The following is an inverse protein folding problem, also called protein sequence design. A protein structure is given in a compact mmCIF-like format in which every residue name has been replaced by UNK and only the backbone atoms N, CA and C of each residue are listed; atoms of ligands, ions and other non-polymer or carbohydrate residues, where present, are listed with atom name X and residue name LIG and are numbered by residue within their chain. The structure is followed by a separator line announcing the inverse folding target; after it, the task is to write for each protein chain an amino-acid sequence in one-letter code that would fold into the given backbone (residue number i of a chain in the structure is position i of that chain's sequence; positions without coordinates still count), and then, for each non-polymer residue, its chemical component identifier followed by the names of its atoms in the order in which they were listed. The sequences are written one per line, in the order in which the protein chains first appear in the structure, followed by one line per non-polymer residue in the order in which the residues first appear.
data_IF_286067221841
#
_entry.id   IF_286067221841
#
_cell.length_a   1.000
_cell.length_b   1.000
_cell.length_c   1.000
_cell.angle_alpha   90.00
_cell.angle_beta   90.00
_cell.angle_gamma   90.00
#
_symmetry.space_group_name_H-M   'P 1'
#
loop_
_entity.id
_entity.type
_entity.pdbx_description
1 polymer ?
#
# COMPACT_ATOMS: atom_id res chain seq x y z
N UNK A 1 -74.91 -47.65 -102.28
CA UNK A 1 -74.96 -47.55 -104.41
C UNK A 1 -75.80 -49.43 -104.67
N UNK A 2 -76.85 -49.14 -104.79
CA UNK A 2 -77.35 -50.64 -105.15
C UNK A 2 -77.53 -50.78 -107.04
N UNK A 3 -76.72 -51.72 -106.64
CA UNK A 3 -76.33 -52.63 -108.36
C UNK A 3 -78.41 -53.26 -108.92
N UNK A 4 -78.78 -52.47 -109.91
CA UNK A 4 -80.24 -53.40 -110.06
C UNK A 4 -79.31 -54.75 -110.86
N UNK A 5 -80.52 -55.80 -110.67
CA UNK A 5 -80.33 -57.36 -111.12
C UNK A 5 -80.87 -57.35 -112.09
N UNK A 6 -80.07 -57.75 -113.16
CA UNK A 6 -80.78 -58.08 -114.87
C UNK A 6 -81.31 -58.84 -114.82
N UNK A 7 -82.69 -58.87 -114.83
CA UNK A 7 -83.67 -59.84 -115.31
C UNK A 7 -83.46 -60.37 -116.27
N UNK A 8 -82.47 -61.30 -116.61
CA UNK A 8 -82.36 -62.26 -117.94
C UNK A 8 -82.45 -63.69 -118.41
N UNK A 9 -84.13 -63.25 -118.06
CA UNK A 9 -84.47 -65.07 -118.34
C UNK A 9 -85.21 -65.12 -119.50
N UNK A 10 -84.12 -65.03 -120.54
CA UNK A 10 -83.92 -65.48 -122.14
C UNK A 10 -84.72 -66.91 -122.12
N UNK A 11 -86.07 -67.61 -122.04
CA UNK A 11 -86.53 -68.61 -122.71
C UNK A 11 -85.39 -69.47 -122.49
N UNK A 12 -84.80 -70.02 -121.33
CA UNK A 12 -83.88 -71.34 -121.32
C UNK A 12 -85.37 -73.00 -121.01
N UNK A 13 -85.46 -73.23 -122.26
CA UNK A 13 -86.29 -74.68 -122.05
C UNK A 13 -85.51 -75.77 -121.47
N UNK A 14 -86.50 -75.78 -120.26
CA UNK A 14 -86.42 -76.80 -119.43
C UNK A 14 -86.55 -78.04 -120.05
N UNK A 15 -85.92 -79.15 -119.46
CA UNK A 15 -86.15 -80.66 -119.57
C UNK A 15 -87.94 -81.23 -118.64
N UNK A 16 -88.73 -81.29 -119.54
CA UNK A 16 -90.26 -81.50 -119.34
C UNK A 16 -90.30 -82.87 -118.05
N UNK A 17 -88.92 -83.48 -118.25
CA UNK A 17 -88.63 -84.39 -116.79
C UNK A 17 -87.96 -84.05 -115.50
N UNK A 18 -86.92 -83.75 -115.84
CA UNK A 18 -86.09 -83.22 -114.54
C UNK A 18 -86.00 -81.55 -113.66
N UNK A 19 -86.80 -80.74 -115.07
CA UNK A 19 -86.31 -79.28 -115.28
C UNK A 19 -84.97 -79.19 -115.34
N UNK A 20 -84.51 -79.83 -115.02
CA UNK A 20 -82.53 -79.15 -115.84
C UNK A 20 -83.11 -78.00 -117.43
N UNK A 21 -82.34 -77.03 -117.18
CA UNK A 21 -82.05 -75.83 -118.52
C UNK A 21 -81.32 -77.26 -119.89
N UNK A 22 -82.03 -77.12 -120.86
CA UNK A 22 -81.76 -77.91 -121.74
C UNK A 22 -80.75 -76.72 -123.03
N UNK A 23 -79.73 -77.49 -123.42
CA UNK A 23 -78.72 -76.80 -124.62
C UNK A 23 -79.60 -76.57 -125.68
N UNK A 24 -79.25 -75.24 -126.16
CA UNK A 24 -80.06 -74.89 -127.71
C UNK A 24 -79.34 -75.99 -128.54
N UNK A 25 -80.39 -76.70 -129.80
CA UNK A 25 -80.37 -77.42 -130.36
C UNK A 25 -79.29 -76.62 -131.62
N UNK A 26 -78.25 -77.33 -132.42
CA UNK A 26 -77.35 -76.62 -132.91
C UNK A 26 -77.46 -76.66 -134.14
N UNK A 27 -78.65 -77.24 -135.16
CA UNK A 27 -79.55 -77.02 -135.99
C UNK A 27 -80.35 -76.09 -136.16
N UNK A 28 -80.90 -75.24 -135.57
CA UNK A 28 -81.84 -74.37 -135.56
C UNK A 28 -83.26 -75.37 -135.69
N UNK A 29 -83.02 -76.16 -135.16
CA UNK A 29 -84.21 -76.79 -134.85
C UNK A 29 -85.52 -76.70 -133.66
N UNK A 30 -86.60 -77.32 -133.53
CA UNK A 30 -87.21 -77.08 -132.44
C UNK A 30 -86.18 -77.26 -130.86
N UNK A 31 -86.46 -76.49 -129.84
CA UNK A 31 -85.73 -77.19 -128.73
C UNK A 31 -85.77 -78.56 -128.09
N UNK A 32 -85.13 -79.53 -127.84
CA UNK A 32 -85.06 -80.29 -127.17
C UNK A 32 -85.97 -79.99 -125.85
N UNK A 33 -87.10 -81.06 -126.05
CA UNK A 33 -88.23 -81.46 -125.40
C UNK A 33 -87.73 -82.47 -123.72
N UNK A 34 -86.35 -82.75 -123.88
CA UNK A 34 -85.90 -83.98 -123.07
C UNK A 34 -84.44 -84.06 -123.01
N UNK A 35 -83.55 -83.82 -121.50
CA UNK A 35 -82.44 -83.96 -121.85
C UNK A 35 -81.89 -85.86 -122.85
N UNK A 36 -81.15 -85.39 -123.81
CA UNK A 36 -80.31 -86.68 -124.69
C UNK A 36 -79.66 -87.41 -123.90
N UNK A 37 -79.10 -87.00 -122.63
CA UNK A 37 -78.43 -88.23 -121.85
C UNK A 37 -79.08 -87.78 -120.38
N UNK A 38 -79.33 -88.79 -119.84
CA UNK A 38 -80.24 -88.31 -118.41
C UNK A 38 -78.96 -88.30 -117.45
N UNK A 39 -79.26 -87.62 -116.55
CA UNK A 39 -78.46 -88.04 -115.25
C UNK A 39 -78.71 -89.14 -114.29
N UNK A 40 -80.09 -89.87 -114.75
CA UNK A 40 -79.99 -90.79 -113.60
C UNK A 40 -79.93 -92.64 -114.11
N UNK A 41 -79.58 -92.37 -115.40
CA UNK A 41 -79.42 -93.61 -116.84
C UNK A 41 -78.28 -92.66 -117.49
N UNK A 42 -76.98 -92.82 -117.73
CA UNK A 42 -76.14 -92.24 -118.25
C UNK A 42 -76.36 -93.41 -119.81
N UNK A 43 -76.89 -92.73 -121.00
CA UNK A 43 -76.69 -93.28 -121.69
C UNK A 43 -78.23 -93.74 -122.63
N UNK A 44 -79.12 -93.07 -121.55
CA UNK A 44 -80.19 -93.26 -122.37
C UNK A 44 -80.59 -91.71 -121.93
N UNK A 45 -81.51 -91.44 -122.88
CA UNK A 45 -82.13 -90.24 -123.16
C UNK A 45 -83.69 -90.02 -121.56
N UNK A 46 -83.62 -88.46 -121.84
CA UNK A 46 -84.97 -88.39 -120.58
C UNK A 46 -86.22 -89.00 -121.08
N UNK A 47 -86.23 -88.75 -122.30
CA UNK A 47 -87.18 -88.98 -123.07
C UNK A 47 -87.64 -91.10 -122.95
N UNK A 48 -86.37 -91.40 -122.98
CA UNK A 48 -86.76 -92.58 -122.93
C UNK A 48 -86.91 -93.50 -121.64
N UNK A 49 -86.21 -92.52 -120.97
CA UNK A 49 -86.68 -93.09 -119.00
C UNK A 49 -88.13 -92.71 -118.87
N UNK A 50 -88.96 -90.94 -119.31
CA UNK A 50 -90.00 -90.93 -119.12
C UNK A 50 -91.06 -92.00 -119.81
N UNK A 51 -90.50 -92.56 -121.20
CA UNK A 51 -91.21 -93.66 -122.14
C UNK A 51 -91.60 -94.58 -120.54
N UNK A 52 -90.31 -95.18 -120.47
CA UNK A 52 -90.38 -96.67 -119.60
C UNK A 52 -91.31 -96.28 -118.26
N UNK A 53 -91.06 -95.08 -117.71
CA UNK A 53 -91.34 -94.64 -116.15
C UNK A 53 -93.50 -94.71 -116.62
N UNK A 54 -93.96 -94.00 -117.53
CA UNK A 54 -94.76 -94.35 -118.43
C UNK A 54 -95.30 -95.34 -118.38
N UNK A 55 -94.52 -95.85 -119.36
CA UNK A 55 -95.14 -97.83 -119.49
C UNK A 55 -95.35 -98.83 -117.72
N UNK A 56 -94.46 -98.22 -117.28
CA UNK A 56 -94.05 -98.55 -116.12
C UNK A 56 -95.36 -98.70 -114.72
N UNK A 57 -96.02 -96.91 -114.76
CA UNK A 57 -96.95 -96.98 -114.46
C UNK A 57 -98.55 -97.15 -114.74
N UNK A 58 -98.43 -97.59 -116.13
CA UNK A 58 -99.38 -98.17 -116.79
C UNK A 58 -99.36 -99.37 -117.13
N UNK A 59 -98.26 -100.38 -116.52
CA UNK A 59 -98.56 -101.37 -116.10
C UNK A 59 -98.47 -101.80 -114.85
N UNK A 60 -98.94 -101.04 -113.54
CA UNK A 60 -99.11 -101.17 -112.50
C UNK A 60 -100.24 -100.13 -112.32
N UNK A 61 -101.41 -99.91 -113.73
CA UNK A 61 -102.56 -99.50 -113.17
C UNK A 61 -102.54 -97.66 -112.48
N UNK A 62 -101.58 -97.42 -112.93
CA UNK A 62 -101.15 -96.16 -111.84
C UNK A 62 -101.38 -94.81 -113.12
N UNK A 63 -101.14 -95.25 -114.10
CA UNK A 63 -101.48 -93.79 -115.15
C UNK A 63 -102.28 -93.01 -115.09
N UNK A 64 -103.44 -93.46 -115.06
CA UNK A 64 -104.39 -92.62 -114.76
C UNK A 64 -104.34 -91.72 -113.37
N UNK A 65 -104.55 -92.66 -112.52
CA UNK A 65 -103.91 -92.04 -111.38
C UNK A 65 -103.11 -90.85 -110.96
N UNK A 66 -102.17 -91.16 -111.89
CA UNK A 66 -100.80 -90.10 -112.05
C UNK A 66 -101.08 -88.59 -112.07
N UNK A 67 -101.73 -89.01 -113.40
CA UNK A 67 -102.68 -87.66 -113.94
C UNK A 67 -103.70 -87.08 -113.26
N UNK A 68 -104.40 -87.57 -112.55
CA UNK A 68 -105.51 -86.95 -111.35
C UNK A 68 -104.70 -86.61 -110.93
N UNK A 69 -103.79 -86.68 -110.00
CA UNK A 69 -102.51 -86.34 -109.25
C UNK A 69 -101.99 -85.00 -109.11
N UNK A 70 -101.78 -85.52 -110.32
CA UNK A 70 -100.75 -83.73 -111.08
C UNK A 70 -101.81 -82.41 -111.49
N UNK A 71 -102.69 -82.98 -112.32
CA UNK A 71 -104.12 -82.29 -112.30
C UNK A 71 -104.10 -81.30 -110.84
N UNK A 72 -104.63 -82.35 -109.59
CA UNK A 72 -104.86 -82.09 -108.44
C UNK A 72 -104.27 -81.05 -107.73
N UNK A 73 -102.92 -81.54 -108.11
CA UNK A 73 -101.20 -80.65 -107.26
C UNK A 73 -100.94 -79.23 -107.77
N UNK A 74 -101.34 -79.24 -109.23
CA UNK A 74 -101.14 -78.45 -109.83
C UNK A 74 -102.18 -77.58 -109.58
N UNK A 75 -103.41 -77.57 -109.42
CA UNK A 75 -104.49 -76.84 -108.95
C UNK A 75 -104.62 -76.40 -107.85
N UNK A 76 -104.04 -77.06 -106.88
CA UNK A 76 -103.81 -76.80 -105.43
C UNK A 76 -102.16 -75.79 -105.07
N UNK A 77 -101.56 -75.81 -105.85
CA UNK A 77 -100.39 -75.16 -106.10
C UNK A 77 -100.61 -73.51 -106.44
N UNK A 78 -101.43 -73.72 -107.85
CA UNK A 78 -102.04 -72.59 -108.09
C UNK A 78 -103.15 -71.43 -106.83
N UNK A 79 -104.00 -72.45 -106.27
CA UNK A 79 -105.09 -71.69 -105.16
C UNK A 79 -104.09 -71.25 -104.25
N UNK A 80 -102.82 -71.94 -103.64
CA UNK A 80 -101.73 -71.11 -102.59
C UNK A 80 -100.94 -70.26 -103.34
N UNK A 81 -100.80 -70.01 -105.01
CA UNK A 81 -100.03 -68.76 -105.24
C UNK A 81 -100.42 -67.41 -105.03
N UNK A 82 -101.68 -67.02 -104.89
CA UNK A 82 -101.71 -65.68 -104.42
C UNK A 82 -101.60 -65.89 -103.15
N UNK A 83 -101.47 -66.52 -101.73
CA UNK A 83 -101.02 -66.54 -100.47
C UNK A 83 -99.65 -66.65 -99.92
N UNK A 84 -98.57 -67.28 -100.84
CA UNK A 84 -97.37 -67.64 -100.86
C UNK A 84 -96.54 -65.92 -100.88
N UNK A 85 -96.33 -65.28 -101.76
CA UNK A 85 -96.17 -64.17 -101.72
C UNK A 85 -96.42 -62.54 -100.48
N UNK A 86 -97.62 -63.13 -100.14
CA UNK A 86 -98.05 -62.23 -98.76
C UNK A 86 -97.27 -62.91 -97.60
N UNK A 87 -97.14 -64.25 -97.49
CA UNK A 87 -96.65 -64.87 -96.35
C UNK A 87 -94.97 -64.19 -96.23
N UNK A 88 -94.43 -64.60 -97.79
CA UNK A 88 -92.47 -63.69 -97.74
C UNK A 88 -92.74 -62.76 -97.06
N UNK A 89 -94.02 -62.06 -97.62
CA UNK A 89 -93.54 -60.00 -97.66
C UNK A 89 -93.73 -60.31 -96.09
N UNK A 90 -94.58 -60.73 -95.13
CA UNK A 90 -95.32 -60.57 -93.53
C UNK A 90 -93.84 -60.90 -92.83
N UNK A 91 -93.02 -62.67 -93.17
CA UNK A 91 -91.84 -63.20 -92.83
C UNK A 91 -90.76 -62.27 -93.19
N UNK A 92 -90.58 -61.30 -94.24
CA UNK A 92 -89.58 -60.05 -95.02
C UNK A 92 -89.93 -59.01 -93.43
N UNK A 93 -91.08 -58.94 -93.37
CA UNK A 93 -91.25 -57.75 -92.39
C UNK A 93 -90.96 -58.22 -90.72
N UNK A 94 -91.17 -59.41 -91.00
CA UNK A 94 -90.79 -59.58 -88.72
C UNK A 94 -89.55 -59.99 -89.24
N UNK A 95 -88.96 -60.10 -89.96
CA UNK A 95 -87.50 -60.52 -89.72
C UNK A 95 -86.73 -59.31 -89.57
N UNK A 96 -87.29 -58.13 -90.48
CA UNK A 96 -87.06 -56.56 -90.38
C UNK A 96 -87.39 -56.44 -89.21
N UNK A 97 -88.39 -56.34 -88.38
CA UNK A 97 -88.68 -55.83 -87.11
C UNK A 97 -88.36 -56.54 -86.08
N UNK A 98 -87.54 -57.76 -86.22
CA UNK A 98 -86.84 -58.52 -85.04
C UNK A 98 -85.39 -57.98 -85.31
N UNK A 99 -84.85 -57.65 -86.66
CA UNK A 99 -83.55 -57.43 -86.52
C UNK A 99 -83.79 -56.03 -85.99
N UNK A 100 -84.56 -55.02 -86.48
CA UNK A 100 -84.62 -53.73 -85.67
C UNK A 100 -85.06 -53.81 -84.06
N UNK A 101 -85.43 -54.73 -83.73
CA UNK A 101 -85.58 -54.74 -82.09
C UNK A 101 -84.27 -55.22 -81.80
N UNK A 102 -83.64 -56.29 -82.47
CA UNK A 102 -82.08 -56.62 -81.58
C UNK A 102 -81.33 -55.85 -81.68
N UNK A 103 -80.96 -55.10 -82.97
CA UNK A 103 -80.17 -53.75 -82.72
C UNK A 103 -80.48 -52.34 -81.69
N UNK A 104 -81.68 -52.26 -81.71
CA UNK A 104 -82.11 -51.32 -80.53
C UNK A 104 -81.82 -51.87 -78.76
N UNK A 105 -81.84 -53.00 -78.68
CA UNK A 105 -81.32 -53.80 -78.02
C UNK A 105 -79.75 -54.08 -77.55
N UNK A 106 -79.27 -54.29 -78.73
CA UNK A 106 -77.59 -54.57 -78.46
C UNK A 106 -76.99 -52.74 -78.18
N UNK A 107 -78.37 -51.59 -78.92
CA UNK A 107 -77.76 -50.21 -78.73
C UNK A 107 -77.41 -49.83 -77.24
N UNK A 108 -78.65 -50.33 -76.85
CA UNK A 108 -79.32 -49.99 -75.28
C UNK A 108 -78.18 -50.43 -74.04
N UNK A 109 -77.66 -52.21 -74.58
CA UNK A 109 -76.74 -52.41 -73.57
C UNK A 109 -75.34 -52.13 -73.84
N UNK A 110 -75.24 -51.61 -75.20
CA UNK A 110 -74.21 -50.75 -75.39
C UNK A 110 -73.67 -49.39 -74.38
N UNK A 111 -74.93 -48.77 -74.78
CA UNK A 111 -75.24 -47.45 -74.07
C UNK A 111 -75.29 -47.83 -72.49
N UNK A 112 -75.82 -48.63 -72.01
CA UNK A 112 -75.81 -49.25 -70.88
C UNK A 112 -74.15 -49.50 -70.45
N UNK A 113 -73.65 -49.93 -70.53
CA UNK A 113 -72.03 -50.45 -70.64
C UNK A 113 -71.27 -49.09 -70.30
N UNK A 114 -71.67 -48.50 -71.85
CA UNK A 114 -70.41 -47.16 -71.54
C UNK A 114 -70.94 -46.10 -70.20
N UNK A 115 -72.21 -45.98 -69.62
CA UNK A 115 -73.08 -45.19 -69.04
C UNK A 115 -71.92 -45.79 -67.45
N UNK A 116 -72.30 -47.29 -67.50
CA UNK A 116 -71.61 -47.76 -66.37
C UNK A 116 -70.00 -47.98 -66.21
N UNK A 117 -69.26 -48.01 -66.80
CA UNK A 117 -67.69 -48.10 -67.14
C UNK A 117 -67.49 -46.08 -66.80
N UNK A 118 -67.87 -45.09 -67.06
CA UNK A 118 -68.16 -43.45 -67.09
C UNK A 118 -68.61 -43.07 -65.64
N UNK A 119 -69.81 -43.89 -64.92
CA UNK A 119 -69.63 -43.63 -63.43
C UNK A 119 -68.80 -44.60 -62.73
N UNK A 120 -67.68 -45.47 -63.06
CA UNK A 120 -67.13 -45.76 -62.48
C UNK A 120 -65.61 -45.31 -62.51
N UNK A 121 -65.28 -44.66 -63.64
CA UNK A 121 -64.01 -44.04 -63.78
C UNK A 121 -64.62 -42.47 -63.10
N UNK A 122 -66.18 -42.26 -63.28
CA UNK A 122 -66.05 -40.55 -62.29
C UNK A 122 -65.81 -41.15 -61.00
N UNK A 123 -66.10 -42.36 -60.38
CA UNK A 123 -66.22 -42.48 -58.96
C UNK A 123 -64.76 -42.89 -58.49
N UNK A 124 -63.52 -43.87 -59.28
CA UNK A 124 -62.40 -43.77 -59.02
C UNK A 124 -61.62 -42.06 -59.19
N UNK A 125 -61.74 -40.99 -60.03
CA UNK A 125 -61.51 -39.86 -60.39
C UNK A 125 -62.19 -39.01 -59.15
N UNK A 126 -63.26 -39.08 -58.19
CA UNK A 126 -63.59 -38.64 -57.13
C UNK A 126 -62.55 -39.19 -55.97
N UNK A 127 -62.60 -40.34 -55.90
CA UNK A 127 -61.80 -41.36 -54.63
C UNK A 127 -60.36 -41.12 -54.94
N UNK A 128 -59.55 -40.50 -56.11
CA UNK A 128 -58.58 -39.89 -56.41
C UNK A 128 -58.37 -38.72 -55.71
N UNK A 129 -58.94 -38.12 -55.96
CA UNK A 129 -58.93 -36.39 -55.96
C UNK A 129 -59.38 -36.04 -54.32
N UNK A 130 -59.85 -37.14 -53.76
CA UNK A 130 -60.17 -37.18 -52.11
C UNK A 130 -58.80 -37.60 -51.33
N UNK A 131 -58.43 -38.71 -52.08
CA UNK A 131 -57.05 -39.06 -51.27
C UNK A 131 -55.87 -37.76 -51.87
N UNK A 132 -55.85 -37.54 -52.58
CA UNK A 132 -54.65 -36.60 -53.43
C UNK A 132 -55.34 -34.77 -51.99
N UNK A 133 -56.40 -34.46 -51.92
CA UNK A 133 -57.12 -33.16 -51.05
C UNK A 133 -56.15 -33.45 -49.96
N UNK A 134 -56.84 -35.26 -49.13
CA UNK A 134 -56.55 -35.66 -47.62
C UNK A 134 -54.83 -35.43 -47.20
N UNK A 135 -53.97 -36.43 -48.56
CA UNK A 135 -52.55 -36.05 -48.34
C UNK A 135 -52.03 -34.66 -48.42
N UNK A 136 -52.27 -33.72 -48.94
CA UNK A 136 -51.84 -32.27 -49.27
C UNK A 136 -52.60 -31.61 -47.60
N UNK A 137 -53.88 -31.85 -47.56
CA UNK A 137 -54.10 -31.36 -46.06
C UNK A 137 -53.29 -31.87 -44.42
N UNK A 138 -53.25 -33.27 -44.58
CA UNK A 138 -51.58 -33.66 -43.98
C UNK A 138 -50.12 -33.05 -44.03
N UNK A 139 -49.97 -33.34 -45.22
CA UNK A 139 -48.94 -32.08 -45.61
C UNK A 139 -49.09 -30.83 -44.70
N UNK A 140 -49.77 -30.15 -44.67
CA UNK A 140 -49.96 -28.80 -44.48
C UNK A 140 -50.12 -29.09 -42.80
N UNK A 141 -50.80 -29.88 -42.49
CA UNK A 141 -50.74 -30.09 -40.99
C UNK A 141 -49.21 -30.57 -40.19
N UNK A 142 -48.98 -31.11 -41.11
CA UNK A 142 -47.37 -31.04 -40.82
C UNK A 142 -46.27 -30.08 -40.64
N UNK A 143 -46.39 -29.27 -41.88
CA UNK A 143 -45.63 -28.17 -42.19
C UNK A 143 -45.91 -26.78 -40.92
N UNK A 144 -47.84 -26.89 -40.50
CA UNK A 144 -47.95 -26.14 -39.43
C UNK A 144 -46.94 -26.52 -38.28
N UNK A 145 -47.37 -27.62 -37.67
CA UNK A 145 -46.39 -28.20 -36.61
C UNK A 145 -45.19 -27.96 -36.73
N UNK A 146 -44.53 -28.71 -37.86
CA UNK A 146 -42.80 -27.59 -38.52
C UNK A 146 -43.03 -26.55 -37.37
N UNK A 147 -43.64 -25.52 -38.33
CA UNK A 147 -43.32 -24.20 -38.37
C UNK A 147 -43.52 -23.92 -36.23
N UNK A 148 -44.40 -24.25 -35.53
CA UNK A 148 -44.94 -24.06 -34.69
C UNK A 148 -43.81 -24.49 -33.64
N UNK A 149 -42.94 -25.55 -33.71
CA UNK A 149 -42.36 -26.53 -33.13
C UNK A 149 -40.88 -25.04 -33.47
N UNK A 150 -40.08 -24.72 -34.59
CA UNK A 150 -39.09 -24.11 -35.15
C UNK A 150 -39.71 -22.92 -33.81
N UNK A 151 -40.54 -21.77 -34.05
CA UNK A 151 -41.10 -20.75 -33.85
C UNK A 151 -40.42 -20.79 -31.73
N UNK A 152 -41.19 -22.21 -31.29
CA UNK A 152 -40.58 -22.94 -29.74
C UNK A 152 -39.36 -22.82 -29.53
N UNK A 153 -38.62 -23.26 -30.39
CA UNK A 153 -37.30 -23.58 -30.13
C UNK A 153 -36.37 -22.15 -30.56
N UNK A 154 -36.83 -21.22 -31.64
CA UNK A 154 -36.54 -19.78 -30.59
C UNK A 154 -36.75 -19.37 -30.19
N UNK A 155 -38.17 -19.13 -29.69
CA UNK A 155 -38.62 -18.54 -28.24
C UNK A 155 -37.46 -19.25 -27.14
N UNK A 156 -36.94 -20.54 -27.45
CA UNK A 156 -36.26 -20.89 -26.19
C UNK A 156 -35.14 -20.35 -26.72
N UNK A 157 -34.63 -20.22 -27.31
CA UNK A 157 -33.34 -19.66 -27.93
C UNK A 157 -32.76 -18.26 -27.08
N UNK A 158 -34.44 -17.46 -27.81
CA UNK A 158 -34.15 -16.04 -26.87
C UNK A 158 -34.47 -15.92 -25.84
N UNK A 159 -34.91 -16.70 -25.13
CA UNK A 159 -34.75 -16.55 -23.23
C UNK A 159 -33.74 -17.42 -22.73
N UNK A 160 -32.63 -18.43 -23.13
CA UNK A 160 -31.52 -18.35 -23.17
C UNK A 160 -30.12 -17.55 -23.15
N UNK A 161 -30.79 -17.17 -24.27
CA UNK A 161 -29.83 -15.76 -24.41
C UNK A 161 -30.11 -14.75 -23.57
N UNK A 162 -31.26 -14.15 -23.25
CA UNK A 162 -31.78 -13.33 -22.19
C UNK A 162 -31.16 -13.58 -20.76
N UNK A 163 -31.63 -14.85 -20.66
CA UNK A 163 -30.83 -15.46 -18.79
C UNK A 163 -29.02 -15.55 -18.97
N UNK A 164 -28.68 -15.48 -20.40
CA UNK A 164 -26.58 -15.80 -20.34
C UNK A 164 -26.55 -14.17 -20.50
N UNK A 165 -27.23 -13.29 -20.57
CA UNK A 165 -27.03 -11.87 -20.64
C UNK A 165 -27.07 -11.46 -19.11
N UNK A 166 -28.41 -11.53 -18.66
CA UNK A 166 -28.72 -11.14 -17.24
C UNK A 166 -27.37 -11.69 -16.21
N UNK A 167 -27.36 -12.96 -16.77
CA UNK A 167 -25.61 -13.62 -15.85
C UNK A 167 -24.31 -13.21 -16.29
N UNK A 168 -24.40 -12.56 -17.19
CA UNK A 168 -22.99 -11.78 -18.08
C UNK A 168 -22.90 -10.56 -16.93
N UNK A 169 -24.09 -9.65 -16.85
CA UNK A 169 -24.50 -8.58 -16.39
C UNK A 169 -24.29 -8.24 -14.60
N UNK A 170 -24.86 -9.53 -13.75
CA UNK A 170 -24.76 -9.88 -12.85
C UNK A 170 -22.87 -10.28 -12.32
N UNK A 171 -22.46 -10.85 -13.30
CA UNK A 171 -21.18 -11.50 -12.76
C UNK A 171 -20.10 -10.43 -12.52
N UNK A 172 -20.65 -9.30 -14.35
CA UNK A 172 -19.58 -7.50 -14.23
C UNK A 172 -19.92 -6.96 -13.03
N UNK A 173 -21.18 -6.93 -11.90
CA UNK A 173 -21.15 -5.98 -11.67
C UNK A 173 -20.80 -6.66 -10.09
N UNK A 174 -20.75 -8.23 -9.87
CA UNK A 174 -20.41 -8.63 -8.57
C UNK A 174 -18.66 -8.48 -8.87
N UNK A 175 -18.37 -8.39 -9.96
CA UNK A 175 -16.57 -8.06 -10.19
C UNK A 175 -16.38 -6.76 -9.67
N UNK A 176 -17.35 -5.80 -10.16
CA UNK A 176 -17.09 -4.41 -9.69
C UNK A 176 -16.99 -4.36 -8.26
N UNK A 177 -17.54 -4.48 -7.59
CA UNK A 177 -18.11 -4.78 -6.03
C UNK A 177 -17.00 -5.60 -5.34
N UNK A 178 -16.38 -6.53 -5.87
CA UNK A 178 -14.99 -7.10 -5.49
C UNK A 178 -13.62 -6.33 -5.31
N UNK A 179 -14.03 -5.62 -7.11
CA UNK A 179 -12.50 -4.86 -7.58
C UNK A 179 -13.20 -3.26 -6.02
N UNK A 180 -13.81 -2.75 -5.72
CA UNK A 180 -13.99 -1.80 -4.72
C UNK A 180 -14.04 -2.20 -3.33
N UNK A 181 -14.49 -2.98 -2.78
CA UNK A 181 -13.87 -3.83 -1.37
C UNK A 181 -12.41 -3.89 -1.70
N UNK A 182 -11.75 -4.33 -2.60
CA UNK A 182 -10.24 -4.55 -2.80
C UNK A 182 -9.77 -3.11 -2.43
N UNK A 183 -9.63 -2.42 -3.79
CA UNK A 183 -9.52 -0.94 -3.75
C UNK A 183 -9.81 -0.26 -1.93
N UNK A 184 -10.74 -0.57 -1.56
CA UNK A 184 -11.39 0.25 0.35
C UNK A 184 -10.40 -0.75 1.27
N UNK A 185 -9.79 -1.80 1.09
CA UNK A 185 -9.34 -2.58 1.61
C UNK A 185 -7.75 -1.94 1.85
N UNK A 186 -6.91 -2.19 0.31
CA UNK A 186 -6.30 -1.51 -0.15
C UNK A 186 -5.83 -0.09 0.61
N UNK A 187 -6.55 1.10 0.54
CA UNK A 187 -6.61 2.30 0.89
C UNK A 187 -6.74 2.07 2.90
N UNK A 188 -7.59 0.91 3.18
CA UNK A 188 -7.20 0.99 4.30
C UNK A 188 -6.17 0.32 4.77
N UNK A 189 -5.67 -0.44 4.14
CA UNK A 189 -3.87 -0.73 4.87
C UNK A 189 -2.95 -0.05 4.56
N UNK A 190 -2.70 1.02 3.37
CA UNK A 190 -2.17 1.93 3.76
C UNK A 190 -2.18 3.07 4.41
N UNK A 191 -3.46 3.32 4.66
CA UNK A 191 -3.67 4.74 5.78
C UNK A 191 -3.44 3.47 7.43
N UNK A 192 -2.91 2.57 7.44
CA UNK A 192 -2.60 2.00 8.52
C UNK A 192 -1.03 2.04 8.28
N UNK A 193 -0.44 1.53 7.44
CA UNK A 193 0.68 1.55 6.93
C UNK A 193 1.53 3.43 7.46
N UNK A 194 0.83 4.53 7.03
CA UNK A 194 1.45 5.46 7.32
C UNK A 194 1.40 6.02 8.90
N UNK A 195 0.25 5.34 8.98
CA UNK A 195 0.20 5.76 11.02
C UNK A 195 1.03 5.16 11.95
N UNK A 196 1.05 3.87 11.43
CA UNK A 196 2.83 3.13 11.99
C UNK A 196 3.66 4.26 11.33
N UNK A 197 3.68 4.32 10.28
CA UNK A 197 4.99 5.15 9.95
C UNK A 197 5.66 6.28 10.55
N UNK A 198 4.05 7.11 10.89
CA UNK A 198 4.20 8.23 11.56
C UNK A 198 4.20 8.61 12.97
N UNK A 199 3.69 7.24 13.97
CA UNK A 199 3.96 6.55 14.89
C UNK A 199 5.62 6.20 15.08
N UNK A 200 6.23 5.48 14.39
CA UNK A 200 7.84 5.43 14.67
C UNK A 200 8.34 6.02 14.41
N UNK A 201 8.28 7.11 13.93
CA UNK A 201 8.69 8.95 13.72
C UNK A 201 8.30 9.35 14.93
N UNK A 202 7.31 9.19 15.01
CA UNK A 202 7.09 10.02 16.35
C UNK A 202 7.86 9.47 17.70
N UNK A 203 8.10 7.80 17.71
CA UNK A 203 9.05 7.78 18.39
C UNK A 203 10.62 7.59 19.20
N UNK A 204 11.17 8.02 17.41
CA UNK A 204 12.46 7.99 17.20
C UNK A 204 12.77 9.44 17.61
N UNK A 205 11.68 10.59 17.05
CA UNK A 205 12.05 12.04 17.80
C UNK A 205 12.15 11.81 18.89
N UNK A 206 11.40 11.57 20.02
CA UNK A 206 11.31 10.99 21.28
C UNK A 206 12.42 10.71 22.20
N UNK A 207 12.52 9.33 21.11
CA UNK A 207 14.17 9.15 21.84
C UNK A 207 15.28 10.20 21.56
N UNK A 208 15.20 10.81 20.38
CA UNK A 208 16.03 11.97 19.86
C UNK A 208 16.45 13.09 21.14
N UNK A 209 14.99 13.42 21.51
CA UNK A 209 14.91 14.24 22.75
C UNK A 209 15.57 14.08 23.81
N UNK A 210 14.96 12.72 23.64
CA UNK A 210 15.44 11.84 25.50
C UNK A 210 16.73 11.86 25.66
N UNK A 211 17.73 11.56 24.54
CA UNK A 211 19.24 10.90 24.25
C UNK A 211 19.88 12.60 24.42
N UNK A 212 18.95 13.71 23.99
CA UNK A 212 19.42 15.56 23.77
C UNK A 212 19.81 16.00 25.92
N UNK A 213 18.24 15.39 25.67
CA UNK A 213 18.43 15.52 27.53
C UNK A 213 19.47 15.02 28.35
N UNK A 214 19.49 13.48 27.99
CA UNK A 214 20.77 13.00 28.64
C UNK A 214 22.11 13.63 28.50
N UNK A 215 22.46 14.14 27.60
CA UNK A 215 23.62 14.93 26.75
C UNK A 215 23.54 16.04 27.49
N UNK A 216 22.54 16.80 27.89
CA UNK A 216 22.28 17.58 28.24
C UNK A 216 22.53 17.98 30.29
N UNK A 217 22.42 16.75 30.36
CA UNK A 217 22.26 16.49 32.12
C UNK A 217 23.68 16.05 32.27
N UNK A 218 24.52 15.08 31.25
CA UNK A 218 25.40 14.93 31.66
C UNK A 218 26.67 16.05 31.43
N UNK A 219 26.65 16.93 30.31
CA UNK A 219 27.26 18.27 30.67
C UNK A 219 26.76 18.88 31.73
N UNK A 220 25.65 19.29 32.30
CA UNK A 220 25.30 20.00 33.35
C UNK A 220 26.06 19.30 34.17
N UNK A 221 26.23 17.79 34.80
CA UNK A 221 26.95 17.57 35.62
C UNK A 221 28.56 17.74 36.00
N UNK A 222 28.80 17.39 34.60
CA UNK A 222 30.31 17.77 34.11
C UNK A 222 30.62 19.52 34.71
N UNK A 223 29.61 20.09 34.12
CA UNK A 223 29.95 21.67 34.31
C UNK A 223 29.62 21.79 35.86
N UNK A 224 28.84 20.91 36.77
CA UNK A 224 29.05 21.22 38.54
C UNK A 224 30.20 20.48 39.12
N UNK A 225 30.64 19.63 38.51
CA UNK A 225 31.80 18.65 38.76
C UNK A 225 32.83 20.11 38.65
N UNK A 226 32.80 20.36 37.81
CA UNK A 226 33.78 21.55 37.43
C UNK A 226 33.54 23.04 38.39
N UNK A 227 33.01 23.33 38.67
CA UNK A 227 32.17 24.07 39.74
C UNK A 227 32.59 23.97 40.84
N UNK A 228 32.49 22.83 41.00
CA UNK A 228 32.29 22.13 42.79
C UNK A 228 34.07 21.87 42.64
N UNK A 229 35.04 22.10 41.77
CA UNK A 229 36.20 21.90 41.49
C UNK A 229 37.08 23.61 41.60
N UNK A 230 36.19 24.10 41.14
CA UNK A 230 36.73 25.36 41.00
C UNK A 230 36.07 26.46 42.84
N UNK A 231 35.30 26.14 43.16
CA UNK A 231 35.16 26.25 44.53
C UNK A 231 35.94 25.55 45.12
N UNK A 232 36.46 24.31 45.51
CA UNK A 232 37.29 23.52 46.28
C UNK A 232 38.42 24.50 45.59
N UNK A 233 39.13 24.68 44.94
CA UNK A 233 40.30 25.41 44.48
C UNK A 233 40.49 26.84 44.81
N UNK A 234 39.19 27.46 44.98
CA UNK A 234 39.34 28.86 45.21
C UNK A 234 39.35 28.69 46.88
N UNK A 235 38.65 27.46 47.63
CA UNK A 235 38.10 27.27 49.36
C UNK A 235 39.98 27.34 49.93
N UNK A 236 40.60 26.52 48.89
CA UNK A 236 41.82 26.03 49.26
C UNK A 236 42.87 27.38 49.39
N UNK A 237 42.82 28.18 48.40
CA UNK A 237 43.22 29.39 47.97
C UNK A 237 43.26 30.49 48.94
N UNK A 238 41.69 30.66 49.50
CA UNK A 238 40.95 31.15 51.00
C UNK A 238 41.56 30.15 51.64
N UNK A 239 41.91 29.33 52.16
CA UNK A 239 42.84 28.72 53.51
C UNK A 239 43.97 29.39 53.26
N UNK A 240 45.19 29.16 52.13
CA UNK A 240 46.26 29.54 52.63
C UNK A 240 46.53 30.98 52.22
N UNK A 241 45.69 31.93 52.12
CA UNK A 241 45.94 33.23 51.92
C UNK A 241 45.38 33.99 53.11
N UNK A 242 44.37 33.15 54.23
CA UNK A 242 44.04 33.18 55.32
C UNK A 242 45.23 32.58 56.52
N UNK A 243 46.10 31.60 55.99
CA UNK A 243 47.07 31.12 56.80
C UNK A 243 48.32 31.94 56.25
N UNK A 244 48.56 32.77 55.03
CA UNK A 244 49.63 33.64 54.72
C UNK A 244 49.27 34.96 55.41
N UNK A 245 48.24 35.28 55.89
CA UNK A 245 47.53 36.95 56.79
C UNK A 245 47.71 36.19 58.53
N UNK A 246 47.54 35.32 58.98
CA UNK A 246 47.79 34.63 60.18
C UNK A 246 49.45 34.47 60.21
N UNK A 247 50.17 34.36 59.41
CA UNK A 247 51.44 35.06 59.41
C UNK A 247 52.03 35.67 59.31
N UNK A 248 51.49 36.59 58.68
CA UNK A 248 51.78 38.06 58.73
C UNK A 248 51.58 38.55 59.79
N UNK A 249 50.35 38.26 60.84
CA UNK A 249 49.85 39.02 61.22
C UNK A 249 50.94 39.03 62.83
N UNK A 250 51.10 37.47 63.03
CA UNK A 250 52.24 36.90 63.85
C UNK A 250 53.33 37.40 63.60
N UNK A 251 53.94 38.24 62.89
CA UNK A 251 55.42 38.74 62.50
C UNK A 251 55.19 40.03 62.94
N UNK A 252 54.31 40.52 62.44
CA UNK A 252 53.62 42.24 62.67
C UNK A 252 53.52 41.95 64.52
N UNK A 253 53.31 40.76 64.76
CA UNK A 253 53.07 41.36 66.32
C UNK A 253 54.46 40.87 66.68
N UNK A 254 55.15 40.31 66.59
CA UNK A 254 56.99 40.00 66.71
C UNK A 254 57.98 41.26 66.44
N UNK A 255 57.20 41.84 65.35
CA UNK A 255 57.97 43.56 65.20
C UNK A 255 57.49 44.85 66.24
N UNK A 256 56.36 44.39 66.34
CA UNK A 256 55.63 45.09 67.66
C UNK A 256 56.47 45.41 69.06
N UNK A 257 56.22 43.97 69.15
CA UNK A 257 56.90 43.81 70.34
C UNK A 257 58.62 43.64 70.60
N UNK A 258 59.29 43.99 69.42
CA UNK A 258 60.28 44.06 69.19
C UNK A 258 61.07 45.51 68.96
N UNK A 259 59.59 46.31 68.56
CA UNK A 259 60.02 47.88 68.55
C UNK A 259 59.20 48.38 69.29
N UNK A 260 58.59 47.74 70.73
CA UNK A 260 58.35 48.06 72.26
C UNK A 260 59.71 48.10 73.01
N UNK A 261 60.73 46.90 72.67
CA UNK A 261 61.71 46.57 73.65
C UNK A 261 62.66 47.67 73.04
N UNK A 262 62.95 47.99 71.89
CA UNK A 262 64.00 48.89 71.24
C UNK A 262 63.17 50.18 71.74
N UNK A 263 61.83 50.76 72.16
CA UNK A 263 61.84 52.02 73.12
C UNK A 263 61.72 52.11 74.65
N UNK A 264 61.49 50.78 74.91
CA UNK A 264 62.23 50.52 76.30
C UNK A 264 63.46 51.08 76.73
N UNK A 265 64.31 50.28 75.62
CA UNK A 265 66.03 50.20 75.76
C UNK A 265 66.34 51.95 75.69
N UNK A 266 65.45 52.67 74.61
CA UNK A 266 65.79 53.87 74.07
C UNK A 266 65.43 54.92 75.53
N UNK A 267 64.40 54.69 76.05
CA UNK A 267 64.45 55.39 77.22
C UNK A 267 64.92 54.78 78.61
N UNK A 268 65.66 54.00 79.00
CA UNK A 268 66.04 53.42 79.66
C UNK A 268 67.45 54.07 79.61
N UNK A 269 68.46 54.00 78.12
CA UNK A 269 69.45 55.01 77.68
C UNK A 269 68.95 56.53 77.95
N UNK A 270 67.95 56.95 77.84
CA UNK A 270 68.22 58.52 78.22
C UNK A 270 67.99 59.16 79.59
N UNK A 271 67.41 58.32 80.43
CA UNK A 271 67.60 58.00 81.52
C UNK A 271 69.03 57.84 82.35
N UNK A 272 69.19 56.93 81.59
CA UNK A 272 71.22 56.96 82.42
C UNK A 272 71.61 57.81 81.58
N UNK A 273 71.53 58.65 80.42
CA UNK A 273 72.19 60.04 79.90
C UNK A 273 72.04 61.24 80.57
N UNK A 274 70.85 60.96 81.25
CA UNK A 274 70.42 62.33 82.25
C UNK A 274 71.01 62.12 83.53
N UNK A 275 71.28 60.94 84.08
CA UNK A 275 71.73 60.59 85.75
C UNK A 275 73.17 61.15 85.08
N UNK A 276 73.84 60.49 84.48
CA UNK A 276 75.48 60.84 84.15
C UNK A 276 75.94 62.12 83.93
N UNK A 277 75.01 62.85 83.42
CA UNK A 277 74.66 64.40 83.41
C UNK A 277 74.50 65.43 84.40
N UNK A 278 73.94 65.01 85.44
CA UNK A 278 73.48 64.93 86.72
C UNK A 278 75.08 64.97 87.76
N UNK A 279 74.98 63.49 87.21
CA UNK A 279 76.13 63.34 88.15
C UNK A 279 77.76 64.04 88.31
N UNK A 280 78.08 64.60 86.65
CA UNK A 280 78.84 65.05 86.11
C UNK A 280 79.02 66.87 86.81
N UNK A 281 77.46 67.06 86.80
CA UNK A 281 77.70 68.40 87.40
C UNK A 281 77.39 68.38 88.70
N UNK A 282 77.30 67.87 89.71
CA UNK A 282 77.47 67.56 90.95
C UNK A 282 78.83 67.29 91.31
N UNK A 283 79.41 66.64 90.58
CA UNK A 283 81.10 66.21 90.53
C UNK A 283 81.76 67.47 90.21
N UNK A 284 81.14 68.64 89.34
CA UNK A 284 81.88 70.18 88.86
C UNK A 284 81.70 70.56 90.26
N UNK A 285 80.81 70.51 91.13
CA UNK A 285 80.14 71.56 92.12
C UNK A 285 81.40 71.25 93.20
N UNK A 286 81.03 69.74 93.04
CA UNK A 286 82.32 69.95 94.25
C UNK A 286 83.37 69.86 94.31
N UNK A 287 83.80 69.94 92.55
CA UNK A 287 85.50 70.11 92.62
C UNK A 287 85.85 71.69 92.76
N UNK A 288 84.53 72.58 92.53
CA UNK A 288 85.11 73.79 92.84
C UNK A 288 84.62 74.43 94.03
N UNK A 289 83.83 73.36 95.11
CA UNK A 289 84.15 73.73 96.59
C UNK A 289 84.94 73.43 96.80
N UNK A 290 85.87 71.81 96.54
CA UNK A 290 87.42 71.55 97.11
C UNK A 290 88.25 72.40 96.63
N UNK A 291 88.70 73.04 95.50
CA UNK A 291 89.30 74.52 95.10
C UNK A 291 89.16 75.37 96.04
N UNK A 292 87.73 76.01 96.33
CA UNK A 292 88.02 76.96 97.56
C UNK A 292 88.78 76.59 98.58
N UNK A 293 88.01 75.57 98.95
CA UNK A 293 88.99 75.21 100.61
C UNK A 293 90.23 74.70 100.54
N UNK A 294 91.36 74.34 99.51
CA UNK A 294 92.56 74.76 99.58
C UNK A 294 92.93 75.96 98.72
N UNK A 295 92.35 76.60 98.59
CA UNK A 295 92.52 77.96 98.45
C UNK A 295 92.50 79.01 99.83
N UNK A 296 91.48 78.76 100.57
CA UNK A 296 91.49 79.34 101.94
C UNK A 296 92.25 78.49 102.96
N UNK A 297 92.78 77.14 102.82
CA UNK A 297 93.82 76.39 103.65
C UNK A 297 95.04 77.18 103.35
N UNK A 298 95.11 77.38 102.15
CA UNK A 298 96.79 78.01 101.66
C UNK A 298 96.89 79.71 102.25
N UNK A 299 95.84 80.13 102.30
CA UNK A 299 95.63 82.23 102.77
C UNK A 299 95.76 81.69 103.93
N UNK A 300 95.76 80.78 104.88
CA UNK A 300 95.37 80.54 106.48
C UNK A 300 97.14 80.30 106.90
N UNK A 301 97.59 79.08 105.99
CA UNK A 301 99.12 78.83 106.03
C UNK A 301 100.38 79.52 106.16
N UNK A 302 99.60 80.97 104.70
CA UNK A 302 100.67 81.99 104.59
C UNK A 302 100.44 82.88 105.77
N UNK A 303 99.26 83.05 106.08
CA UNK A 303 98.58 84.38 107.48
C UNK A 303 99.62 83.86 108.93
N UNK A 304 99.42 82.46 108.91
CA UNK A 304 100.44 81.49 110.26
C UNK A 304 101.80 81.75 109.97
N UNK A 305 102.46 81.82 109.13
CA UNK A 305 103.95 81.79 108.71
C UNK A 305 104.46 83.17 108.91
N UNK A 306 103.62 84.29 108.56
CA UNK A 306 103.58 85.62 108.61
C UNK A 306 103.81 85.92 110.11
N UNK A 307 102.25 85.50 111.11
CA UNK A 307 102.70 85.36 112.48
C UNK A 307 104.07 84.55 113.07
N UNK A 308 104.43 83.78 112.85
CA UNK A 308 105.45 82.76 112.85
C UNK A 308 106.36 83.61 113.37
N UNK A 309 106.84 84.29 111.84
CA UNK A 309 107.65 85.01 111.27
C UNK A 309 108.74 86.73 112.10
N UNK A 310 107.11 86.94 112.60
CA UNK A 310 107.32 88.19 113.33
C UNK A 310 107.40 87.90 114.57
N UNK A 311 107.03 86.85 115.09
CA UNK A 311 106.93 86.31 116.66
C UNK A 311 108.80 86.06 116.56
N UNK A 312 109.10 85.41 115.85
CA UNK A 312 110.49 84.93 115.61
C UNK A 312 111.64 86.32 115.83
N UNK A 313 111.19 87.34 115.13
CA UNK A 313 111.66 88.37 115.33
C UNK A 313 111.95 89.58 116.79
N UNK A 314 110.56 89.46 117.19
CA UNK A 314 110.54 89.85 118.34
C UNK A 314 110.84 89.29 119.85
N UNK A 315 110.83 88.13 119.74
CA UNK A 315 111.70 87.14 120.61
C UNK A 315 113.23 87.29 120.20
N UNK A 316 113.85 87.23 118.90
CA UNK A 316 115.19 88.10 118.61
C UNK A 316 115.27 89.25 119.17
N UNK A 317 114.77 90.38 119.46
CA UNK A 317 114.62 91.50 119.75
C UNK A 317 114.97 91.65 121.14
N UNK A 318 113.98 91.03 121.80
CA UNK A 318 114.03 90.98 123.38
C UNK A 318 115.11 90.31 123.61
N UNK A 319 115.94 89.09 123.21
CA UNK A 319 117.05 88.25 123.43
C UNK A 319 118.05 89.24 123.21
N UNK A 320 118.36 90.12 122.12
CA UNK A 320 119.51 91.16 121.85
C UNK A 320 119.06 91.98 123.07
N UNK A 321 117.93 92.94 123.34
CA UNK A 321 118.00 93.58 124.84
C UNK A 321 118.37 92.80 125.53
N UNK A 322 117.96 91.66 126.35
CA UNK A 322 118.26 91.37 127.34
C UNK A 322 120.23 90.86 127.51
N UNK A 323 120.48 90.57 126.36
CA UNK A 323 121.95 90.62 126.40
C UNK A 323 122.64 92.28 126.80
N UNK A 324 122.28 93.49 125.75
CA UNK A 324 122.55 94.69 126.48
C UNK A 324 122.27 94.87 127.62
N UNK A 325 121.32 94.27 128.22
CA UNK A 325 121.26 94.70 130.14
C UNK A 325 122.29 94.08 131.02
N UNK A 326 122.66 92.33 130.40
CA UNK A 326 123.36 91.67 131.23
C UNK A 326 124.61 92.40 130.73
N UNK A 327 125.27 92.70 129.62
CA UNK A 327 126.32 92.94 129.30
C UNK A 327 126.26 95.19 130.31
N UNK A 328 125.30 95.64 130.77
CA UNK A 328 125.11 96.87 130.77
C UNK A 328 125.58 96.81 132.68
N UNK A 329 124.36 96.07 133.32
CA UNK A 329 124.79 95.10 134.49
C UNK A 329 126.31 95.00 135.17
N UNK A 330 127.02 94.12 134.09
CA UNK A 330 128.30 93.15 134.23
C UNK A 330 129.30 93.96 134.19
N UNK A 331 129.01 95.60 133.72
CA UNK A 331 130.11 96.39 133.48
C UNK A 331 129.94 97.57 135.14
N UNK A 332 128.29 97.39 135.46
CA UNK A 332 128.41 98.41 137.20
C UNK A 332 129.04 97.28 137.82
N UNK A 333 129.03 95.69 138.42
CA UNK A 333 129.41 94.81 138.96
C UNK A 333 130.97 95.18 139.07
N UNK A 334 131.61 94.89 137.74
CA UNK A 334 133.25 95.14 137.84
C UNK A 334 133.74 96.60 137.96
N UNK A 335 132.77 97.73 138.46
CA UNK A 335 133.31 99.22 138.54
C UNK A 335 132.94 99.02 140.15
N UNK A 336 132.02 98.33 140.79
CA UNK A 336 131.33 98.34 141.63
C UNK A 336 132.45 97.65 142.43
N UNK A 337 133.04 96.47 142.22
CA UNK A 337 133.99 95.48 142.55
C UNK A 337 135.47 96.27 142.64
N UNK A 338 135.75 96.80 141.69
CA UNK A 338 137.09 98.25 141.58
C UNK A 338 136.82 99.15 142.30
N UNK A 339 136.00 99.44 143.19
CA UNK A 339 135.59 100.63 144.25
C UNK A 339 136.20 99.79 145.30
N UNK A 340 135.37 98.70 145.52
CA UNK A 340 135.71 97.98 147.28
C UNK A 340 137.09 97.42 146.93
N UNK A 341 137.81 97.28 145.81
CA UNK A 341 139.45 96.48 145.92
C UNK A 341 140.07 98.03 146.39
N UNK A 342 139.41 98.97 145.90
CA UNK A 342 140.40 100.19 146.90
C UNK A 342 140.48 100.61 147.62
N UNK A 343 139.13 100.58 148.21
CA UNK A 343 138.78 100.42 149.74
C UNK A 343 139.32 99.59 150.72
N UNK A 344 139.30 98.03 150.41
CA UNK A 344 140.12 97.15 151.25
C UNK A 344 141.88 97.21 151.22
N UNK A 345 142.34 97.46 150.11
CA UNK A 345 143.47 97.69 149.76
C UNK A 345 144.11 99.18 151.10
N UNK A 346 143.23 99.85 151.35
CA UNK A 346 143.25 101.29 152.43
C UNK A 346 142.75 101.03 153.70
N UNK A 347 142.14 99.36 154.21
CA UNK A 347 142.19 98.95 155.51
C UNK A 347 143.21 97.60 155.83
N UNK A 348 144.44 97.67 155.24
CA UNK A 348 145.45 96.69 155.76
C UNK A 348 146.61 97.87 156.74
N UNK A 349 146.07 98.88 157.08
CA UNK A 349 146.72 100.04 157.91
C UNK A 349 145.82 101.13 158.78
N UNK A 350 145.21 100.38 159.38
CA UNK A 350 144.11 100.91 160.54
C UNK A 350 142.86 101.74 160.59
N UNK A 351 142.13 101.70 160.98
CA UNK A 351 140.82 102.69 161.91
C UNK A 351 139.75 103.19 161.37
N UNK A 352 138.91 102.60 162.12
CA UNK A 352 137.34 102.97 163.01
C UNK A 352 136.34 102.89 161.69
N UNK A 353 135.35 102.84 162.01
CA UNK A 353 133.90 102.49 162.84
C UNK A 353 132.87 103.44 161.62
N UNK A 354 131.56 103.73 161.72
CA UNK A 354 130.56 103.16 161.12
C UNK A 354 129.41 103.27 160.64
N UNK A 355 128.43 103.00 160.47
CA UNK A 355 127.23 103.64 160.36
C UNK A 355 126.14 103.59 158.79
N UNK A 356 125.32 103.07 158.19
CA UNK A 356 123.93 103.14 157.55
C UNK A 356 124.13 104.13 156.36
N UNK A 357 122.99 104.49 155.74
CA UNK A 357 121.30 104.03 156.11
C UNK A 357 120.84 103.54 154.61
N UNK A 358 119.44 103.71 154.46
CA UNK A 358 118.46 103.84 154.07
C UNK A 358 118.35 104.15 152.25
N UNK A 359 117.48 103.53 151.62
CA UNK A 359 116.05 104.72 150.56
C UNK A 359 115.32 103.66 149.37
N UNK A 360 114.42 103.66 149.77
CA UNK A 360 113.26 103.91 148.99
C UNK A 360 113.16 102.87 146.94
N UNK A 361 111.90 102.57 146.86
CA UNK A 361 111.14 102.86 146.08
C UNK A 361 110.79 102.37 144.81
N UNK A 362 109.18 102.27 144.57
CA UNK A 362 108.75 102.60 143.33
C UNK A 362 108.00 101.76 142.39
N UNK A 363 106.53 101.34 142.55
CA UNK A 363 105.34 100.49 141.88
C UNK A 363 105.31 98.98 140.63
#
# INVERSE_FOLDING_TARGET
MSVPAVDTSLDQATCARCGRVLPKNPKGGRPFRFCPDSADQPGTSCLELDKKDRAALERAGLGELVTAFRADRDALLAALAPVLGPLADLDRRLNQITQAAVGRAEQADDARLAAEAAQRDAERQATEAEQRAARAAQLRDEALAERDLAVQDEQQARREADAAITRAVEAEHRRGQAEGVAAEQRQALDAERERRAAAEAETERLRAQLDAQQQELTQVRGELVDAERRVGETGARALAAEAEIRAHDSEKAALQAQAARDADALAQARRDTEQARTAVTDLQQQLRAAEQQATTAHQEAEALRGELDAARSDTRRAAEELTRQVAAANARTAEAERRYDALVAALAGGGFTPAGPAVAGGR
#
